data_IF_714720288876
#
_entry.id   IF_714720288876
#
_cell.length_a   1.000
_cell.length_b   1.000
_cell.length_c   1.000
_cell.angle_alpha   90.00
_cell.angle_beta   90.00
_cell.angle_gamma   90.00
#
_symmetry.space_group_name_H-M   'P 1'
#
loop_
_entity.id
_entity.type
_entity.pdbx_description
1 polymer ?
#
# COMPACT_ATOMS: atom_id res chain seq x y z
N UNK A 1 -14.54 -9.01 18.09
CA UNK A 1 -14.30 -7.46 16.16
C UNK A 1 -15.94 -8.19 15.78
N UNK A 2 -16.24 -6.33 15.52
CA UNK A 2 -17.88 -6.49 14.98
C UNK A 2 -17.58 -6.58 13.45
N UNK A 3 -18.40 -8.21 13.38
CA UNK A 3 -17.95 -8.47 11.69
C UNK A 3 -18.71 -7.29 10.98
N UNK A 4 -17.94 -7.14 9.43
CA UNK A 4 -18.72 -6.01 8.65
C UNK A 4 -20.50 -6.33 8.24
N UNK A 5 -21.17 -5.75 8.33
CA UNK A 5 -22.35 -5.86 7.28
C UNK A 5 -23.07 -5.09 6.25
N UNK A 6 -23.79 -4.63 5.50
CA UNK A 6 -24.05 -3.85 4.37
C UNK A 6 -24.75 -3.19 5.17
N UNK A 7 -24.89 -1.84 5.07
CA UNK A 7 -25.78 -0.69 5.71
C UNK A 7 -25.49 -0.26 7.18
N UNK A 8 -24.75 -1.43 8.01
CA UNK A 8 -23.93 -0.94 9.09
C UNK A 8 -23.35 0.85 8.91
N UNK A 9 -23.40 1.97 9.91
CA UNK A 9 -22.93 3.10 9.75
C UNK A 9 -22.49 3.32 10.95
N UNK A 10 -20.96 3.99 10.58
CA UNK A 10 -20.08 4.43 11.61
C UNK A 10 -19.89 5.73 11.70
N UNK A 11 -19.65 6.50 12.88
CA UNK A 11 -19.06 7.37 13.13
C UNK A 11 -17.70 7.54 13.75
N UNK A 12 -16.77 8.03 13.49
CA UNK A 12 -15.10 8.13 13.86
C UNK A 12 -15.09 9.66 13.72
N UNK A 13 -13.86 9.64 14.42
CA UNK A 13 -13.08 10.86 14.91
C UNK A 13 -12.19 11.35 13.71
N UNK A 14 -12.09 12.02 12.98
CA UNK A 14 -10.98 11.97 11.78
C UNK A 14 -9.67 12.31 12.31
N UNK A 15 -8.39 12.03 11.59
CA UNK A 15 -7.56 11.90 12.25
C UNK A 15 -6.94 12.98 11.22
N UNK A 16 -5.39 13.50 11.72
CA UNK A 16 -4.65 14.40 10.69
C UNK A 16 -4.49 14.09 9.46
N UNK A 17 -4.66 14.82 8.39
CA UNK A 17 -4.18 14.41 7.34
C UNK A 17 -2.78 13.89 6.79
N UNK A 18 -1.77 14.83 7.41
CA UNK A 18 -0.54 14.11 7.54
C UNK A 18 -0.08 14.85 8.77
N UNK A 19 1.66 14.21 8.82
CA UNK A 19 1.92 14.43 10.44
C UNK A 19 2.33 15.96 10.53
N UNK A 20 2.07 17.01 9.46
CA UNK A 20 2.31 18.32 9.53
C UNK A 20 0.92 19.22 9.57
N UNK A 21 -0.21 18.33 9.83
CA UNK A 21 -1.25 18.82 10.13
C UNK A 21 -1.50 18.97 11.55
N UNK A 22 -2.59 19.77 12.27
CA UNK A 22 -2.87 19.78 13.41
C UNK A 22 -3.40 18.83 13.93
N UNK A 23 -2.27 18.28 15.68
CA UNK A 23 -2.45 16.73 15.52
C UNK A 23 -4.19 16.35 16.21
N UNK A 24 -5.25 17.08 16.77
CA UNK A 24 -6.38 17.07 16.99
C UNK A 24 -7.22 17.98 15.83
N UNK A 25 -7.90 16.95 15.03
CA UNK A 25 -9.23 17.70 13.99
C UNK A 25 -10.38 18.34 14.99
N UNK A 26 -10.49 17.59 15.93
CA UNK A 26 -12.10 17.92 16.61
C UNK A 26 -12.98 17.99 15.75
N UNK A 27 -13.33 16.79 14.63
CA UNK A 27 -13.83 16.25 13.45
C UNK A 27 -14.32 15.00 13.80
N UNK A 28 -15.72 14.85 13.45
CA UNK A 28 -16.49 13.81 13.27
C UNK A 28 -16.77 13.23 11.31
N UNK A 29 -16.49 12.64 11.02
CA UNK A 29 -17.23 11.74 9.88
C UNK A 29 -17.63 10.84 9.92
N UNK A 30 -18.53 9.95 9.16
CA UNK A 30 -19.23 8.34 8.70
C UNK A 30 -19.02 8.20 7.72
N UNK A 31 -18.71 7.00 7.54
CA UNK A 31 -18.86 6.34 6.84
C UNK A 31 -19.89 4.60 6.71
N UNK A 32 -20.36 4.40 5.63
CA UNK A 32 -21.48 3.23 5.65
C UNK A 32 -20.84 2.22 4.87
N UNK A 33 -21.41 0.92 5.36
CA UNK A 33 -20.64 -0.18 5.20
C UNK A 33 -21.63 -0.37 3.73
N UNK A 34 -21.08 -0.64 2.42
CA UNK A 34 -21.98 -0.52 1.07
C UNK A 34 -22.04 -2.27 0.36
N UNK A 35 -21.12 -2.87 0.59
CA UNK A 35 -21.09 -4.22 0.37
C UNK A 35 -20.27 -5.17 0.89
N UNK A 36 -20.58 -6.38 1.40
CA UNK A 36 -19.54 -7.56 1.99
C UNK A 36 -19.68 -8.98 1.10
N UNK A 37 -18.66 -9.53 0.67
CA UNK A 37 -18.38 -10.00 -0.21
C UNK A 37 -17.14 -11.24 0.76
N UNK A 38 -17.38 -12.73 0.20
CA UNK A 38 -16.54 -13.51 1.15
C UNK A 38 -14.70 -12.86 0.90
N UNK A 39 -14.35 -11.83 0.08
CA UNK A 39 -13.03 -11.44 -0.13
C UNK A 39 -12.88 -10.04 -0.12
N UNK A 40 -13.60 -9.51 0.11
CA UNK A 40 -13.84 -7.72 0.37
C UNK A 40 -14.90 -7.35 0.91
N UNK A 41 -14.62 -6.07 1.26
CA UNK A 41 -15.66 -5.14 1.80
C UNK A 41 -15.52 -3.80 1.09
N UNK A 42 -16.33 -3.14 1.00
CA UNK A 42 -16.77 -1.59 0.56
C UNK A 42 -17.58 -0.68 0.84
N UNK A 43 -16.67 0.49 1.66
CA UNK A 43 -17.21 1.47 2.70
C UNK A 43 -17.78 2.49 1.70
N UNK A 44 -18.34 3.47 1.84
CA UNK A 44 -18.72 4.80 1.45
C UNK A 44 -18.79 5.93 2.58
N UNK A 45 -17.85 7.33 2.05
CA UNK A 45 -17.81 8.03 2.98
C UNK A 45 -18.57 9.39 2.95
N UNK A 46 -19.52 9.44 4.00
CA UNK A 46 -20.68 10.60 3.92
C UNK A 46 -20.02 12.17 4.13
N UNK A 47 -20.77 12.65 3.33
CA UNK A 47 -20.05 14.34 3.43
C UNK A 47 -20.59 15.52 4.30
N UNK A 48 -21.15 15.09 5.34
CA UNK A 48 -20.99 15.66 6.92
C UNK A 48 -19.76 15.94 7.52
N UNK A 49 -19.52 16.35 8.33
CA UNK A 49 -18.74 16.92 8.86
C UNK A 49 -18.99 17.57 10.33
N UNK A 50 -18.90 16.69 11.55
CA UNK A 50 -19.36 17.25 12.56
C UNK A 50 -18.43 17.60 13.56
N UNK A 51 -18.55 18.30 14.75
CA UNK A 51 -18.13 18.48 15.43
C UNK A 51 -17.96 18.22 16.78
N UNK A 52 -18.93 17.18 16.63
CA UNK A 52 -19.66 15.56 18.02
C UNK A 52 -19.69 14.64 17.23
N UNK A 53 -19.58 13.88 18.00
CA UNK A 53 -20.56 12.16 17.22
C UNK A 53 -22.08 12.43 16.74
N UNK A 54 -22.16 12.57 15.83
CA UNK A 54 -23.15 13.00 14.57
C UNK A 54 -24.26 11.54 15.06
N UNK A 55 -25.79 11.90 15.14
CA UNK A 55 -26.69 10.90 15.35
C UNK A 55 -26.89 9.94 13.78
N UNK A 56 -27.83 8.97 14.07
CA UNK A 56 -28.27 8.14 12.66
C UNK A 56 -28.54 8.80 11.48
N UNK A 57 -29.25 9.88 12.63
CA UNK A 57 -30.48 10.29 11.63
C UNK A 57 -29.88 11.40 10.61
N UNK A 58 -28.60 11.92 11.34
CA UNK A 58 -28.15 13.06 10.45
C UNK A 58 -27.24 12.51 9.61
N UNK A 59 -26.54 11.01 9.83
CA UNK A 59 -25.61 10.33 9.49
C UNK A 59 -26.71 9.65 7.50
N UNK A 60 -28.47 9.41 7.88
CA UNK A 60 -29.04 9.04 7.20
C UNK A 60 -29.45 9.86 5.82
N UNK A 61 -29.28 11.58 6.33
CA UNK A 61 -29.45 12.87 5.68
C UNK A 61 -28.42 13.29 5.03
N UNK A 62 -27.10 12.83 4.91
CA UNK A 62 -26.04 13.04 3.95
C UNK A 62 -26.25 12.12 3.02
N UNK A 63 -25.20 12.82 1.76
CA UNK A 63 -25.05 12.34 0.86
C UNK A 63 -23.28 12.12 0.63
N UNK A 64 -23.20 10.89 -0.46
CA UNK A 64 -22.05 10.59 -0.68
C UNK A 64 -20.85 11.65 -0.83
N UNK A 65 -19.78 11.83 -0.02
CA UNK A 65 -18.92 12.92 -0.29
C UNK A 65 -17.97 12.30 -1.68
N UNK A 66 -17.84 14.12 -2.11
CA UNK A 66 -16.82 13.74 -3.58
C UNK A 66 -15.61 14.33 -3.61
N UNK A 67 -15.07 13.36 -3.61
CA UNK A 67 -13.33 14.21 -3.61
C UNK A 67 -12.98 15.27 -4.98
N UNK A 68 -12.85 16.11 -4.33
CA UNK A 68 -12.19 17.50 -5.02
C UNK A 68 -10.77 17.67 -4.99
N UNK A 69 -10.15 17.75 -3.38
CA UNK A 69 -8.84 17.74 -2.64
C UNK A 69 -7.76 17.28 -3.72
N UNK A 70 -6.52 17.83 -4.36
CA UNK A 70 -5.86 17.58 -4.97
C UNK A 70 -6.71 17.07 -5.95
N UNK A 71 -6.35 17.77 -7.32
CA UNK A 71 -7.18 18.01 -8.91
C UNK A 71 -6.18 16.72 -9.65
N UNK A 72 -5.98 16.05 -9.47
CA UNK A 72 -5.17 15.12 -10.31
C UNK A 72 -5.28 13.79 -10.86
N UNK A 73 -6.54 12.75 -9.67
CA UNK A 73 -6.32 11.56 -9.89
C UNK A 73 -7.85 11.07 -9.33
N UNK A 74 -8.52 11.91 -8.04
CA UNK A 74 -9.89 11.48 -7.82
C UNK A 74 -11.05 12.54 -7.68
N UNK A 75 -10.69 13.78 -8.78
CA UNK A 75 -11.92 14.97 -8.74
C UNK A 75 -12.84 14.33 -9.16
N UNK A 76 -14.00 14.78 -8.59
CA UNK A 76 -15.01 14.55 -8.70
C UNK A 76 -16.00 13.17 -8.50
N UNK A 77 -14.93 12.37 -8.08
CA UNK A 77 -15.08 10.94 -7.67
C UNK A 77 -16.03 10.68 -6.73
N UNK A 78 -16.91 9.65 -6.02
CA UNK A 78 -17.42 9.52 -4.75
C UNK A 78 -16.50 8.91 -4.24
N UNK A 79 -16.19 9.12 -2.94
CA UNK A 79 -15.27 8.91 -1.75
C UNK A 79 -15.23 6.67 -1.30
N UNK A 80 -15.27 6.31 -2.47
CA UNK A 80 -15.72 4.96 -1.95
C UNK A 80 -14.35 4.48 -1.97
N UNK A 81 -14.27 3.30 -1.02
CA UNK A 81 -13.41 2.49 -0.22
C UNK A 81 -13.37 0.66 -0.39
N UNK A 82 -12.56 0.67 -1.22
CA UNK A 82 -12.44 -1.18 -1.11
C UNK A 82 -11.46 -1.74 -0.17
N UNK A 83 -11.61 -2.98 0.74
CA UNK A 83 -10.49 -3.44 1.14
C UNK A 83 -11.06 -4.67 1.04
N UNK A 84 -9.67 -5.97 1.64
CA UNK A 84 -10.09 -6.99 1.56
C UNK A 84 -10.69 -7.22 2.81
N UNK A 85 -11.40 -8.64 3.09
CA UNK A 85 -12.38 -9.02 4.07
C UNK A 85 -11.35 -8.83 5.73
N UNK A 86 -9.88 -9.26 5.82
CA UNK A 86 -8.99 -9.54 6.30
C UNK A 86 -8.48 -7.54 7.06
N UNK A 87 -9.04 -7.35 5.78
CA UNK A 87 -8.27 -6.05 6.35
C UNK A 87 -9.57 -4.72 6.98
N UNK A 88 -10.27 -5.75 7.45
CA UNK A 88 -11.49 -5.44 8.21
C UNK A 88 -10.90 -5.01 9.75
N UNK A 89 -10.82 -3.96 10.31
CA UNK A 89 -9.87 -3.19 11.45
C UNK A 89 -10.68 -2.34 11.81
N UNK A 90 -11.59 -1.86 13.01
CA UNK A 90 -12.05 -1.10 13.56
C UNK A 90 -10.80 -0.25 14.73
N UNK A 91 -10.09 -0.96 15.21
CA UNK A 91 -8.73 -0.44 15.69
C UNK A 91 -8.12 0.52 15.16
N UNK A 92 -8.00 1.20 14.36
CA UNK A 92 -7.27 1.84 13.61
C UNK A 92 -7.65 3.34 13.98
N UNK A 93 -9.13 3.44 14.60
CA UNK A 93 -9.45 4.51 14.59
C UNK A 93 -9.97 5.24 15.72
N UNK A 94 -9.81 6.43 16.35
CA UNK A 94 -10.26 7.10 17.11
C UNK A 94 -12.04 7.73 17.45
N UNK A 95 -12.21 6.62 18.55
CA UNK A 95 -13.32 7.44 19.00
C UNK A 95 -14.76 6.57 17.79
N UNK A 96 -14.62 5.45 17.38
CA UNK A 96 -14.96 4.58 16.70
C UNK A 96 -16.58 4.09 17.03
N UNK A 97 -17.46 4.82 16.74
CA UNK A 97 -18.80 3.92 17.01
C UNK A 97 -20.00 4.04 15.90
N UNK A 98 -20.51 3.07 16.47
CA UNK A 98 -21.78 2.20 15.22
C UNK A 98 -22.95 2.79 15.97
N UNK A 99 -23.32 3.89 14.59
CA UNK A 99 -25.01 4.47 14.72
C UNK A 99 -26.15 3.68 14.58
N UNK A 100 -25.66 2.90 13.72
CA UNK A 100 -26.71 1.45 13.90
C UNK A 100 -26.66 0.81 11.95
N UNK A 101 -27.69 0.32 11.86
CA UNK A 101 -27.91 -0.06 10.47
C UNK A 101 -29.13 0.76 9.72
N UNK A 102 -29.05 1.29 8.16
CA UNK A 102 -29.46 1.65 7.49
C UNK A 102 -29.64 1.32 6.34
N UNK A 103 -30.86 1.17 5.42
CA UNK A 103 -31.31 0.57 4.07
C UNK A 103 -29.93 1.33 3.04
N UNK A 104 -29.62 0.96 2.10
CA UNK A 104 -28.70 1.60 1.04
C UNK A 104 -29.61 2.85 0.09
N UNK A 105 -29.19 3.82 -0.29
CA UNK A 105 -29.80 4.97 -1.22
C UNK A 105 -30.05 4.50 -2.72
N UNK A 106 -30.53 4.86 -3.43
CA UNK A 106 -30.52 4.56 -4.85
C UNK A 106 -28.73 4.83 -5.08
N UNK A 107 -28.16 6.17 -4.56
CA UNK A 107 -26.58 6.39 -5.38
C UNK A 107 -26.17 5.55 -4.53
N UNK A 108 -26.29 4.91 -3.29
CA UNK A 108 -25.20 3.70 -2.65
C UNK A 108 -25.57 2.47 -3.26
N UNK A 109 -26.78 1.93 -3.66
CA UNK A 109 -26.86 0.90 -4.49
C UNK A 109 -26.32 0.70 -5.80
N UNK A 110 -26.39 1.92 -6.64
CA UNK A 110 -25.49 1.94 -7.84
C UNK A 110 -24.03 1.90 -7.60
N UNK A 111 -23.60 2.10 -6.14
CA UNK A 111 -21.97 1.93 -6.12
C UNK A 111 -21.78 0.30 -5.45
N UNK A 112 -22.42 -0.08 -4.68
CA UNK A 112 -22.76 -1.42 -4.50
C UNK A 112 -22.54 -2.47 -5.81
N UNK A 113 -23.49 -1.97 -6.58
CA UNK A 113 -23.51 -2.77 -7.76
C UNK A 113 -22.23 -2.83 -8.45
N UNK A 114 -21.48 -1.61 -8.55
CA UNK A 114 -20.54 -1.08 -9.84
C UNK A 114 -19.36 -1.75 -9.59
N UNK A 115 -19.52 -1.41 -7.54
CA UNK A 115 -17.90 -2.54 -7.45
C UNK A 115 -18.21 -4.01 -6.93
N UNK A 116 -19.28 -4.65 -7.51
CA UNK A 116 -19.08 -6.21 -7.85
C UNK A 116 -18.99 -7.17 -9.24
N UNK A 117 -18.76 -5.63 -10.67
CA UNK A 117 -18.58 -5.51 -11.58
C UNK A 117 -17.60 -5.46 -11.94
N UNK A 118 -17.04 -4.09 -10.96
CA UNK A 118 -15.59 -3.18 -11.69
C UNK A 118 -15.45 -2.90 -10.35
N UNK A 119 -14.02 -2.58 -10.49
CA UNK A 119 -13.36 -1.69 -9.52
C UNK A 119 -13.18 0.09 -10.05
N UNK A 120 -13.53 0.12 -11.03
CA UNK A 120 -13.17 1.65 -11.67
C UNK A 120 -14.18 2.80 -10.72
N UNK A 121 -13.18 3.08 -10.39
CA UNK A 121 -13.93 4.80 -9.41
C UNK A 121 -13.77 4.15 -7.98
N UNK A 122 -12.90 3.12 -7.98
CA UNK A 122 -12.71 2.97 -5.97
C UNK A 122 -11.65 2.46 -5.72
N UNK A 123 -10.98 3.22 -4.80
CA UNK A 123 -9.68 3.66 -4.52
C UNK A 123 -9.17 2.35 -3.14
N UNK A 124 -8.50 1.00 -3.28
CA UNK A 124 -8.42 0.43 -2.61
C UNK A 124 -6.88 1.18 -1.43
N UNK A 125 -7.43 0.40 0.19
CA UNK A 125 -6.23 0.59 0.79
C UNK A 125 -7.09 0.65 2.47
N UNK A 126 -6.18 0.72 3.20
CA UNK A 126 -6.48 0.31 4.66
C UNK A 126 -8.18 1.04 5.10
N UNK A 127 -8.92 1.08 6.24
CA UNK A 127 -10.24 1.31 6.16
C UNK A 127 -9.83 2.88 6.83
N UNK A 128 -8.93 2.75 7.56
CA UNK A 128 -8.68 4.68 8.19
C UNK A 128 -8.28 5.28 7.33
N UNK A 129 -8.14 5.28 5.83
CA UNK A 129 -8.11 6.32 4.69
C UNK A 129 -10.00 6.85 4.73
N UNK A 130 -10.31 6.27 5.25
CA UNK A 130 -11.75 6.88 4.93
C UNK A 130 -11.17 8.68 5.63
N UNK A 131 -10.72 8.72 6.28
CA UNK A 131 -10.28 9.84 7.23
C UNK A 131 -9.47 10.88 6.31
N UNK A 132 -8.95 10.42 5.43
CA UNK A 132 -8.00 11.71 4.54
C UNK A 132 -9.19 11.80 3.30
N UNK A 133 -10.17 11.18 3.34
CA UNK A 133 -11.31 11.92 2.34
C UNK A 133 -11.87 12.81 3.01
N UNK A 134 -12.52 12.56 4.34
CA UNK A 134 -13.39 13.51 5.01
C UNK A 134 -12.89 14.57 5.83
N UNK A 135 -11.82 14.71 6.27
CA UNK A 135 -10.45 15.44 6.73
C UNK A 135 -10.19 16.19 5.70
N UNK A 136 -9.41 15.61 4.36
CA UNK A 136 -8.62 16.17 3.10
C UNK A 136 -9.93 17.41 2.39
N UNK A 137 -11.31 17.21 2.12
CA UNK A 137 -12.81 17.78 2.17
C UNK A 137 -12.88 18.95 2.63
N UNK A 138 -12.54 18.51 3.75
CA UNK A 138 -12.83 19.60 4.72
C UNK A 138 -11.96 20.54 4.75
N UNK A 139 -11.25 20.31 5.00
CA UNK A 139 -9.89 21.26 5.00
C UNK A 139 -9.79 21.82 3.38
N UNK A 140 -10.11 21.07 2.20
CA UNK A 140 -10.39 22.12 1.01
C UNK A 140 -10.86 23.05 1.28
N UNK A 141 -12.03 22.66 1.63
CA UNK A 141 -13.28 23.93 1.87
C UNK A 141 -12.64 25.05 2.95
N UNK A 142 -12.18 24.36 4.04
CA UNK A 142 -11.85 25.53 5.09
C UNK A 142 -10.54 26.18 5.20
N UNK A 143 -9.81 25.49 5.04
CA UNK A 143 -8.41 25.73 5.48
C UNK A 143 -7.31 25.62 4.17
N UNK A 144 -7.65 25.66 3.09
CA UNK A 144 -6.60 25.30 1.72
C UNK A 144 -5.46 25.26 1.91
N UNK A 145 -5.35 26.56 2.25
CA UNK A 145 -3.79 27.12 1.75
C UNK A 145 -2.74 26.85 2.69
N UNK A 146 -3.13 26.42 3.92
CA UNK A 146 -2.73 25.92 4.98
C UNK A 146 -2.19 23.91 5.07
N UNK A 147 -3.51 23.42 3.95
CA UNK A 147 -3.13 21.98 3.50
C UNK A 147 -2.26 21.93 2.55
N UNK A 148 -2.37 22.82 1.24
CA UNK A 148 -1.20 23.26 0.07
C UNK A 148 0.17 22.70 0.94
N UNK A 149 0.23 23.69 2.37
CA UNK A 149 1.06 23.99 2.49
C UNK A 149 2.20 23.34 3.55
N UNK A 150 1.08 22.50 3.96
CA UNK A 150 1.54 21.04 5.01
C UNK A 150 1.79 19.69 3.73
N UNK A 151 1.40 19.94 2.55
CA UNK A 151 1.41 18.64 1.54
C UNK A 151 2.62 19.23 1.08
N UNK A 152 3.16 20.33 0.80
CA UNK A 152 4.36 20.69 0.17
C UNK A 152 5.48 20.20 0.75
N UNK A 153 5.25 20.62 2.46
CA UNK A 153 6.11 19.98 3.54
C UNK A 153 6.55 18.32 3.31
N UNK A 154 5.50 17.22 3.11
CA UNK A 154 5.18 15.93 3.08
C UNK A 154 6.59 15.77 1.66
N UNK A 155 5.75 16.42 0.75
CA UNK A 155 6.74 16.09 -0.44
C UNK A 155 7.86 15.99 -0.21
N UNK A 156 8.58 17.21 0.25
CA UNK A 156 9.89 17.75 0.60
C UNK A 156 10.47 16.61 1.34
N UNK A 157 9.79 16.18 2.57
CA UNK A 157 10.55 15.28 3.30
C UNK A 157 10.60 13.63 2.57
N UNK A 158 9.30 13.62 1.91
CA UNK A 158 9.18 12.05 1.08
C UNK A 158 10.33 12.08 0.06
N UNK A 159 10.25 13.50 -0.72
CA UNK A 159 12.11 13.32 -1.86
C UNK A 159 13.22 13.50 -0.63
N UNK A 160 13.65 13.93 -0.04
CA UNK A 160 15.09 13.81 1.40
C UNK A 160 14.91 12.86 1.65
N UNK A 161 14.20 11.85 2.21
CA UNK A 161 14.08 10.47 2.73
C UNK A 161 14.26 9.37 1.51
N UNK A 162 13.56 9.90 0.02
CA UNK A 162 14.15 9.22 -1.25
C UNK A 162 15.24 9.33 -2.03
N UNK A 163 15.69 10.40 -1.63
CA UNK A 163 17.41 10.74 -1.79
C UNK A 163 18.18 10.47 -0.84
N UNK A 164 17.74 10.05 0.49
CA UNK A 164 18.57 9.83 1.03
C UNK A 164 18.88 8.06 1.07
N UNK A 165 17.61 7.54 1.21
CA UNK A 165 17.77 6.22 0.96
C UNK A 165 18.60 6.04 -0.71
N UNK A 166 18.47 6.44 -1.42
CA UNK A 166 19.15 6.28 -2.98
C UNK A 166 21.16 6.77 -2.71
N UNK A 167 21.13 7.47 -1.89
CA UNK A 167 22.70 7.61 -1.31
C UNK A 167 23.05 6.79 -0.85
N UNK A 168 22.07 6.13 0.24
CA UNK A 168 22.78 4.83 1.12
C UNK A 168 22.70 4.12 0.12
N UNK A 169 22.11 3.60 -0.46
CA UNK A 169 22.05 2.50 -1.37
C UNK A 169 23.16 2.53 -2.69
N UNK A 170 23.49 3.50 -2.89
CA UNK A 170 24.57 4.42 -4.11
C UNK A 170 25.97 4.02 -3.10
N UNK A 171 26.32 4.24 -1.87
CA UNK A 171 26.90 3.84 -0.95
C UNK A 171 27.35 2.57 -1.03
N UNK A 172 26.49 1.57 -0.62
CA UNK A 172 26.67 0.11 -0.26
C UNK A 172 27.23 -0.04 -1.57
N UNK A 173 26.16 0.20 -2.61
CA UNK A 173 26.69 -0.32 -4.04
C UNK A 173 28.24 -0.42 -4.17
N UNK A 174 28.88 0.66 -3.83
CA UNK A 174 30.25 0.68 -4.35
C UNK A 174 31.28 0.28 -3.46
N UNK A 175 30.56 -0.03 -2.09
CA UNK A 175 31.78 -1.02 -1.41
C UNK A 175 31.79 -2.40 -1.28
N UNK A 176 30.31 -3.03 -2.14
CA UNK A 176 29.54 -4.39 -1.89
C UNK A 176 30.82 -5.61 -2.43
N UNK A 177 30.47 -6.37 -1.88
CA UNK A 177 31.24 -7.58 -2.54
C UNK A 177 30.62 -8.85 -2.27
N UNK A 178 31.11 -9.80 -3.40
CA UNK A 178 30.57 -11.31 -2.85
C UNK A 178 30.99 -11.80 -1.84
N UNK A 179 31.61 -11.52 -1.15
CA UNK A 179 32.10 -11.88 0.24
C UNK A 179 31.29 -11.71 1.47
N UNK A 180 30.81 -9.76 0.98
CA UNK A 180 29.59 -9.75 2.15
C UNK A 180 28.09 -10.10 1.53
N UNK A 181 28.09 -10.55 0.33
CA UNK A 181 26.30 -10.78 -0.01
C UNK A 181 26.18 -12.28 0.77
N UNK A 182 27.24 -13.43 0.56
CA UNK A 182 27.48 -14.73 1.16
C UNK A 182 27.21 -14.43 2.61
N UNK A 183 27.71 -13.30 3.12
CA UNK A 183 28.17 -13.26 4.57
C UNK A 183 26.56 -12.56 5.22
N UNK A 184 26.08 -11.83 4.32
CA UNK A 184 24.39 -11.28 5.47
C UNK A 184 23.31 -12.53 5.02
N UNK A 185 22.39 -12.23 5.69
CA UNK A 185 21.01 -12.79 5.35
C UNK A 185 19.99 -12.36 4.57
N UNK A 186 20.20 -13.07 3.34
CA UNK A 186 18.74 -12.08 2.65
C UNK A 186 17.48 -12.18 3.02
N UNK A 187 16.87 -11.01 2.90
CA UNK A 187 15.52 -10.76 3.62
C UNK A 187 15.11 -11.21 5.09
N UNK A 188 16.25 -10.44 5.71
CA UNK A 188 16.17 -10.99 7.00
C UNK A 188 14.95 -10.26 7.73
N UNK A 189 14.58 -9.04 6.94
CA UNK A 189 13.53 -8.52 7.73
C UNK A 189 12.21 -8.95 7.39
N UNK A 190 12.11 -10.61 6.38
CA UNK A 190 10.90 -10.92 6.24
C UNK A 190 10.25 -11.55 7.47
N UNK A 191 8.76 -11.01 8.01
CA UNK A 191 8.47 -11.64 9.38
C UNK A 191 7.31 -12.62 8.76
N UNK A 192 7.53 -13.99 9.21
CA UNK A 192 5.88 -14.95 8.43
C UNK A 192 4.80 -14.50 9.18
N UNK A 193 3.99 -13.61 8.51
CA UNK A 193 2.50 -12.99 9.08
C UNK A 193 1.76 -12.76 7.69
N UNK A 194 1.03 -13.71 7.24
CA UNK A 194 -0.14 -13.36 6.23
C UNK A 194 -0.36 -11.34 6.31
N UNK A 195 -0.04 -10.92 5.53
CA UNK A 195 0.08 -11.24 4.35
C UNK A 195 1.71 -11.52 3.73
N UNK A 196 2.87 -11.34 4.82
CA UNK A 196 4.00 -11.95 4.30
C UNK A 196 4.25 -13.07 3.97
N UNK A 197 5.15 -13.10 3.41
CA UNK A 197 5.77 -14.78 2.95
C UNK A 197 5.56 -15.81 4.23
N UNK A 198 5.42 -17.01 3.85
CA UNK A 198 5.59 -18.13 4.47
C UNK A 198 7.01 -18.40 4.86
N UNK A 199 7.25 -18.95 6.03
CA UNK A 199 8.51 -19.14 6.89
C UNK A 199 9.10 -19.97 5.77
N UNK A 200 8.66 -21.37 5.07
CA UNK A 200 9.08 -21.72 3.74
C UNK A 200 9.13 -21.35 2.78
N UNK A 201 8.64 -20.36 2.42
CA UNK A 201 8.91 -19.42 1.13
C UNK A 201 10.35 -18.76 1.47
N UNK A 202 10.24 -18.41 2.23
CA UNK A 202 11.18 -17.19 3.02
C UNK A 202 13.11 -17.93 2.71
N UNK A 203 12.69 -19.13 3.45
CA UNK A 203 13.95 -20.04 3.38
C UNK A 203 14.25 -20.51 1.99
N UNK A 204 13.31 -21.04 1.25
CA UNK A 204 13.69 -21.35 -0.08
C UNK A 204 13.83 -20.05 -0.85
N UNK A 205 13.56 -18.98 -0.70
CA UNK A 205 13.86 -17.73 -1.24
C UNK A 205 15.84 -17.08 -0.87
N UNK A 206 15.84 -16.74 0.20
CA UNK A 206 17.26 -17.17 0.73
C UNK A 206 17.91 -18.54 0.07
N UNK A 207 17.62 -19.59 0.03
CA UNK A 207 18.47 -20.83 -0.60
C UNK A 207 18.80 -20.12 -1.48
N UNK A 208 17.77 -20.22 -2.87
CA UNK A 208 18.07 -19.71 -4.09
C UNK A 208 18.77 -18.43 -4.42
N UNK A 209 18.61 -17.32 -3.85
CA UNK A 209 19.59 -16.44 -3.58
C UNK A 209 20.86 -16.21 -3.46
N UNK A 210 20.97 -17.46 -2.55
CA UNK A 210 22.53 -17.69 -1.85
C UNK A 210 23.14 -18.91 -3.24
N UNK A 211 22.74 -19.41 -3.55
CA UNK A 211 23.34 -20.18 -4.69
C UNK A 211 23.26 -19.25 -5.56
N UNK A 212 22.66 -18.17 -6.24
CA UNK A 212 22.63 -17.44 -7.50
C UNK A 212 24.22 -16.65 -6.94
N UNK A 213 24.26 -15.99 -5.61
CA UNK A 213 25.34 -15.08 -5.41
C UNK A 213 26.76 -16.42 -5.85
N UNK A 214 26.60 -17.96 -5.42
CA UNK A 214 27.66 -18.49 -5.15
C UNK A 214 27.91 -18.80 -6.89
N UNK A 215 27.02 -19.11 -7.73
CA UNK A 215 27.51 -19.28 -9.10
C UNK A 215 27.63 -18.16 -9.69
N UNK A 216 27.28 -17.01 -9.18
CA UNK A 216 27.89 -15.59 -10.01
C UNK A 216 29.19 -15.31 -9.46
N UNK A 217 29.47 -15.70 -8.46
CA UNK A 217 30.93 -15.78 -7.89
C UNK A 217 31.73 -16.55 -8.95
N UNK A 218 31.48 -17.96 -8.90
CA UNK A 218 31.78 -18.74 -9.80
C UNK A 218 32.41 -18.58 -11.06
N UNK A 219 31.67 -17.69 -12.03
CA UNK A 219 32.05 -16.89 -13.23
C UNK A 219 33.10 -16.13 -13.46
N UNK A 220 33.83 -15.58 -12.48
CA UNK A 220 35.04 -15.02 -12.06
C UNK A 220 34.50 -13.68 -11.99
N UNK A 221 35.88 -13.07 -11.83
CA UNK A 221 35.54 -11.08 -11.90
C UNK A 221 35.43 -10.36 -13.28
N UNK A 222 35.03 -10.99 -14.35
CA UNK A 222 34.43 -10.28 -15.35
C UNK A 222 33.49 -11.69 -16.03
N UNK A 223 32.46 -11.35 -15.57
CA UNK A 223 31.41 -12.77 -16.37
C UNK A 223 30.93 -11.74 -17.63
N UNK A 224 30.73 -12.96 -18.58
CA UNK A 224 30.10 -12.28 -19.80
C UNK A 224 28.41 -11.61 -19.34
N UNK A 225 27.93 -11.06 -19.81
CA UNK A 225 26.43 -10.57 -19.46
C UNK A 225 25.70 -11.24 -19.34
N UNK A 226 26.01 -12.50 -20.78
CA UNK A 226 24.69 -13.36 -21.12
C UNK A 226 24.64 -14.61 -20.09
N UNK A 227 25.98 -14.93 -19.27
CA UNK A 227 26.13 -16.24 -18.13
C UNK A 227 25.19 -15.20 -17.04
N UNK A 228 25.86 -14.29 -16.80
CA UNK A 228 24.98 -13.16 -15.65
C UNK A 228 23.87 -13.33 -15.61
N UNK A 229 23.39 -13.02 -16.62
CA UNK A 229 21.91 -12.35 -17.29
C UNK A 229 20.72 -13.74 -16.83
N UNK A 230 21.55 -15.02 -17.16
CA UNK A 230 20.84 -16.03 -17.37
C UNK A 230 21.00 -16.73 -15.78
N UNK A 231 21.56 -16.28 -15.08
CA UNK A 231 21.27 -16.49 -13.71
C UNK A 231 20.46 -15.89 -12.83
N UNK A 232 20.42 -14.66 -13.38
CA UNK A 232 19.53 -13.46 -12.67
C UNK A 232 18.25 -13.59 -13.32
N UNK A 233 17.51 -14.09 -14.33
CA UNK A 233 16.58 -14.27 -14.87
C UNK A 233 16.20 -15.26 -14.38
N UNK A 234 17.21 -16.75 -14.09
CA UNK A 234 16.75 -18.09 -13.26
C UNK A 234 15.98 -17.88 -12.24
N UNK A 235 16.82 -16.47 -11.51
CA UNK A 235 16.14 -16.00 -9.51
C UNK A 235 14.89 -15.36 -10.11
N UNK A 236 14.43 -14.85 -10.85
CA UNK A 236 13.49 -13.70 -10.96
C UNK A 236 12.57 -15.05 -11.32
N UNK A 237 12.72 -15.83 -12.37
CA UNK A 237 11.53 -16.73 -12.69
C UNK A 237 11.01 -17.54 -11.72
N UNK A 238 12.39 -17.93 -10.75
CA UNK A 238 12.13 -18.53 -9.60
C UNK A 238 10.98 -17.60 -8.69
N UNK A 239 11.13 -16.45 -8.40
CA UNK A 239 10.12 -15.86 -7.73
C UNK A 239 8.85 -15.46 -8.29
N UNK A 240 8.50 -15.57 -9.78
CA UNK A 240 7.21 -15.46 -10.21
C UNK A 240 6.52 -16.88 -10.10
N UNK A 241 7.35 -18.08 -10.17
CA UNK A 241 6.75 -19.27 -10.22
C UNK A 241 6.55 -20.07 -8.66
N UNK A 242 7.29 -19.32 -7.74
CA UNK A 242 6.78 -19.59 -6.14
C UNK A 242 5.89 -18.84 -5.37
N UNK A 243 6.29 -17.44 -5.58
CA UNK A 243 5.07 -16.24 -5.60
C UNK A 243 3.65 -16.97 -5.47
N UNK A 244 3.69 -16.74 -7.35
CA UNK A 244 2.22 -17.71 -7.38
C UNK A 244 1.76 -18.63 -6.96
N UNK A 245 2.15 -20.16 -6.88
CA UNK A 245 2.12 -21.37 -5.85
C UNK A 245 1.67 -21.00 -4.55
N UNK A 246 2.15 -20.16 -4.06
CA UNK A 246 2.32 -19.47 -2.50
C UNK A 246 0.92 -18.68 -2.63
N UNK A 247 0.49 -18.50 -3.32
CA UNK A 247 -0.82 -17.31 -3.48
C UNK A 247 -0.49 -15.79 -3.24
N UNK A 248 0.57 -15.78 -4.19
CA UNK A 248 1.14 -14.31 -4.57
C UNK A 248 1.04 -13.57 -3.47
N UNK A 249 2.24 -13.97 -2.25
CA UNK A 249 2.98 -13.95 -1.44
C UNK A 249 4.03 -12.52 -1.08
N UNK A 250 3.98 -12.32 -2.42
CA UNK A 250 5.04 -11.21 -2.97
C UNK A 250 3.93 -9.87 -2.96
N UNK A 251 4.10 -8.71 -1.77
CA UNK A 251 3.97 -7.71 -1.91
C UNK A 251 4.78 -6.09 -1.67
N UNK A 252 4.10 -5.68 -1.86
CA UNK A 252 5.39 -4.28 -2.00
C UNK A 252 6.01 -4.16 -1.63
N UNK A 253 6.59 -4.75 -0.03
CA UNK A 253 7.83 -4.39 0.61
C UNK A 253 8.65 -5.68 0.18
N UNK A 254 8.21 -6.70 0.04
CA UNK A 254 9.05 -7.81 -0.77
C UNK A 254 9.70 -7.61 -1.96
N UNK A 255 8.51 -6.66 -2.96
CA UNK A 255 9.00 -6.48 -4.07
C UNK A 255 10.03 -5.35 -4.65
N UNK A 256 10.61 -4.82 -3.46
CA UNK A 256 11.53 -3.91 -3.14
C UNK A 256 12.51 -4.46 -2.75
N UNK A 257 12.60 -5.57 -1.51
CA UNK A 257 13.58 -5.93 -0.94
C UNK A 257 14.17 -7.15 -1.94
N UNK A 258 13.39 -8.08 -3.17
CA UNK A 258 13.89 -8.46 -4.07
C UNK A 258 14.80 -7.69 -5.43
N UNK A 259 14.04 -6.29 -5.71
CA UNK A 259 14.49 -5.40 -6.47
C UNK A 259 15.80 -4.95 -6.40
N UNK A 260 16.29 -4.81 -4.78
CA UNK A 260 17.34 -4.11 -4.15
C UNK A 260 18.71 -4.94 -4.64
N UNK A 261 18.41 -6.56 -4.01
CA UNK A 261 19.05 -7.40 -3.89
C UNK A 261 19.41 -7.78 -5.65
N UNK A 262 18.70 -7.96 -6.54
CA UNK A 262 19.22 -8.16 -7.86
C UNK A 262 19.91 -7.53 -8.69
N UNK A 263 19.66 -5.90 -8.46
CA UNK A 263 20.44 -4.83 -8.35
C UNK A 263 21.87 -5.06 -7.96
N UNK A 264 22.15 -5.49 -6.67
CA UNK A 264 23.57 -5.60 -5.98
C UNK A 264 23.81 -6.83 -6.78
N UNK A 265 23.18 -7.85 -6.96
CA UNK A 265 24.43 -9.17 -7.44
C UNK A 265 24.26 -8.52 -9.09
N UNK A 266 23.60 -7.95 -9.93
CA UNK A 266 23.83 -7.56 -11.35
C UNK A 266 25.50 -6.27 -11.04
N UNK A 267 25.18 -5.21 -10.12
CA UNK A 267 26.00 -4.77 -9.36
C UNK A 267 27.40 -5.37 -9.19
N UNK A 268 28.32 -6.39 -8.59
CA UNK A 268 29.10 -7.15 -7.62
C UNK A 268 29.51 -8.00 -8.97
N UNK A 269 28.70 -8.74 -10.09
CA UNK A 269 28.75 -8.95 -11.10
C UNK A 269 29.34 -8.09 -12.32
N UNK A 270 29.26 -6.49 -12.36
CA UNK A 270 29.40 -5.77 -12.77
C UNK A 270 28.76 -5.65 -14.46
N UNK A 271 27.48 -6.14 -14.09
CA UNK A 271 26.86 -6.03 -15.28
C UNK A 271 25.58 -4.78 -15.14
N UNK A 272 25.57 -3.80 -14.66
CA UNK A 272 24.65 -2.82 -14.27
C UNK A 272 23.81 -2.46 -15.06
N UNK A 273 23.73 -3.13 -16.49
CA UNK A 273 22.75 -2.84 -17.66
C UNK A 273 22.01 -4.06 -17.93
N UNK A 274 21.86 -4.95 -16.73
CA UNK A 274 20.72 -5.96 -16.36
C UNK A 274 20.05 -5.05 -15.70
N UNK A 275 19.68 -4.19 -14.67
CA UNK A 275 19.08 -3.68 -14.03
C UNK A 275 17.70 -3.46 -14.44
N UNK A 276 18.05 -2.64 -15.52
CA UNK A 276 16.72 -2.47 -16.52
C UNK A 276 16.05 -3.83 -17.31
N UNK A 277 16.54 -4.72 -17.32
CA UNK A 277 16.18 -6.14 -18.14
C UNK A 277 15.69 -6.92 -16.66
N UNK A 278 15.57 -6.89 -15.63
CA UNK A 278 15.23 -7.48 -14.61
C UNK A 278 13.84 -7.32 -14.09
N UNK A 279 13.26 -5.97 -14.25
CA UNK A 279 12.37 -5.35 -14.49
C UNK A 279 10.96 -6.01 -15.41
N UNK A 280 11.86 -6.09 -16.58
CA UNK A 280 11.22 -6.78 -17.88
C UNK A 280 10.31 -8.41 -17.48
N UNK A 281 11.16 -8.86 -16.27
CA UNK A 281 11.43 -10.21 -16.32
C UNK A 281 10.34 -10.90 -15.23
N UNK A 282 9.76 -9.73 -14.28
CA UNK A 282 8.91 -10.01 -13.02
C UNK A 282 7.55 -10.08 -13.70
N UNK A 283 7.09 -10.62 -12.80
CA UNK A 283 5.04 -11.00 -12.95
C UNK A 283 4.85 -10.66 -11.79
N UNK A 284 5.43 -10.16 -10.76
CA UNK A 284 4.90 -9.73 -9.52
C UNK A 284 4.80 -8.13 -9.59
#
# INVERSE_FOLDING_TARGET
MTEPATGQIYAFRTTPFNEFSPPQTGRYAVFKVLVVTPKQVAVVVLDGIWPKVPTLEDAQTADILHENCFFHINSGQPAVRGLSRDGWRLDGFEDIVLLGVAGLTDAERKRADLFGRSTIGVSFGPLHSVSWSAEGEWRWAHDRDALLAENEQQKARDQAERAAAAERFRSRLSKLTWEQLLSETPFEGWTPSPPFPPEDFTLAARSVVRQACMDLRGLGAKPRKADVRRILKATVEWFNTAGAEAGDVIETEEREDICELLEEMAHVARQDALVDEIDSWRDW
#
